data_IF_354617549503
#
_entry.id   IF_354617549503
#
_cell.length_a   1.000
_cell.length_b   1.000
_cell.length_c   1.000
_cell.angle_alpha   90.00
_cell.angle_beta   90.00
_cell.angle_gamma   90.00
#
_symmetry.space_group_name_H-M   'P 1'
#
loop_
_entity.id
_entity.type
_entity.pdbx_description
1 polymer ?
#
# COMPACT_ATOMS: atom_id res chain seq x y z
N UNK A 1 0.33 -2.55 -36.46
CA UNK A 1 -0.76 -2.65 -35.17
C UNK A 1 0.64 -2.64 -33.91
N UNK A 2 0.61 -1.63 -33.92
CA UNK A 2 2.31 -1.09 -32.94
C UNK A 2 1.69 -2.66 -31.26
N UNK A 3 2.81 -3.26 -30.63
CA UNK A 3 2.39 -3.89 -29.56
C UNK A 3 2.35 -2.51 -28.73
N UNK A 4 0.90 -2.47 -27.94
CA UNK A 4 0.80 -2.23 -26.91
C UNK A 4 1.96 -1.88 -25.83
N UNK A 5 2.82 -0.82 -25.97
CA UNK A 5 4.12 -0.69 -24.81
C UNK A 5 3.38 -0.76 -23.57
N UNK A 6 3.99 -1.57 -22.70
CA UNK A 6 3.58 -1.58 -21.14
C UNK A 6 4.65 -0.79 -20.93
N UNK A 7 3.58 0.85 -20.47
CA UNK A 7 4.05 2.05 -20.11
C UNK A 7 4.00 2.21 -18.85
N UNK A 8 5.30 1.74 -18.47
CA UNK A 8 5.39 2.65 -17.21
C UNK A 8 4.69 3.55 -16.84
N UNK A 9 3.53 3.70 -15.45
CA UNK A 9 3.18 5.16 -15.20
C UNK A 9 3.60 5.49 -13.95
N UNK A 10 4.24 6.88 -13.93
CA UNK A 10 4.48 7.32 -13.11
C UNK A 10 3.55 7.35 -11.92
N UNK A 11 3.83 7.24 -10.57
CA UNK A 11 3.09 6.89 -9.23
C UNK A 11 3.48 7.58 -8.48
N UNK A 12 2.77 8.71 -7.78
CA UNK A 12 3.56 9.82 -6.85
C UNK A 12 3.04 9.15 -5.33
N UNK A 13 4.59 9.06 -4.91
CA UNK A 13 4.07 9.07 -3.05
C UNK A 13 4.84 10.08 -1.95
N UNK A 14 3.10 10.02 -1.35
CA UNK A 14 3.57 11.29 -0.27
C UNK A 14 3.86 10.71 1.06
N UNK A 15 5.01 11.14 1.35
CA UNK A 15 5.40 11.20 3.13
C UNK A 15 4.43 12.34 3.50
N UNK A 16 3.62 12.05 4.37
CA UNK A 16 3.12 13.29 5.40
C UNK A 16 3.31 12.82 7.01
N UNK A 17 3.76 14.10 7.66
CA UNK A 17 3.64 14.05 8.98
C UNK A 17 2.07 14.01 9.44
N UNK A 18 1.88 12.90 9.98
CA UNK A 18 0.61 13.15 11.07
C UNK A 18 0.60 13.97 12.18
N UNK A 19 0.97 14.54 12.55
CA UNK A 19 0.64 15.18 13.34
C UNK A 19 0.25 17.07 12.90
N UNK A 20 0.99 17.37 12.11
CA UNK A 20 0.88 18.66 11.18
C UNK A 20 0.28 18.94 10.02
N UNK A 21 -0.04 17.68 9.15
CA UNK A 21 -0.46 17.01 7.63
C UNK A 21 0.58 17.92 6.56
N UNK A 22 1.68 18.42 6.93
CA UNK A 22 2.84 18.83 6.23
C UNK A 22 3.71 17.54 5.11
N UNK A 23 3.35 17.72 4.07
CA UNK A 23 4.25 16.91 3.41
C UNK A 23 6.13 17.08 3.55
N UNK A 24 6.19 16.17 4.15
CA UNK A 24 7.69 15.77 4.48
C UNK A 24 8.52 15.30 3.48
N UNK A 25 8.40 14.55 2.64
CA UNK A 25 8.50 14.48 1.36
C UNK A 25 8.18 13.64 0.20
N UNK A 26 8.00 13.98 -1.21
CA UNK A 26 7.76 13.86 -2.35
C UNK A 26 8.67 12.61 -3.33
N UNK A 27 8.69 11.37 -3.81
CA UNK A 27 8.92 10.68 -4.70
C UNK A 27 8.15 9.92 -5.74
N UNK A 28 8.54 10.13 -6.65
CA UNK A 28 7.67 9.79 -7.84
C UNK A 28 8.66 8.04 -8.48
N UNK A 29 8.06 7.44 -8.07
CA UNK A 29 8.29 5.79 -8.84
C UNK A 29 7.25 5.67 -9.98
N UNK A 30 8.04 4.76 -10.84
CA UNK A 30 7.50 4.13 -12.82
C UNK A 30 7.07 2.73 -12.08
N UNK A 31 5.63 2.17 -12.29
CA UNK A 31 5.44 1.23 -11.97
C UNK A 31 4.79 0.73 -13.54
N UNK A 32 4.98 -0.66 -13.14
CA UNK A 32 4.14 -0.85 -14.87
C UNK A 32 2.39 -1.10 -14.49
N UNK A 33 1.86 -0.55 -15.79
CA UNK A 33 0.90 -0.14 -16.11
C UNK A 33 -0.51 -0.87 -14.81
N UNK A 34 -0.05 -2.25 -15.26
CA UNK A 34 -1.02 -3.42 -14.72
C UNK A 34 -1.23 -3.35 -13.34
N UNK A 35 -0.03 -2.99 -12.84
CA UNK A 35 0.21 -3.19 -11.33
C UNK A 35 -0.52 -1.60 -10.81
N UNK A 36 -0.72 -0.76 -11.52
CA UNK A 36 -0.97 0.16 -11.41
C UNK A 36 -2.40 0.52 -11.31
N UNK A 37 -3.54 -0.29 -12.08
CA UNK A 37 -4.53 -0.57 -12.51
C UNK A 37 -5.01 -1.28 -11.35
N UNK A 38 -4.39 -2.49 -10.47
CA UNK A 38 -4.70 -3.61 -10.00
C UNK A 38 -4.97 -2.73 -8.72
N UNK A 39 -3.82 -2.19 -8.59
CA UNK A 39 -3.59 -1.13 -7.04
C UNK A 39 -4.75 0.03 -6.84
N UNK A 40 -4.78 0.84 -7.94
CA UNK A 40 -5.74 1.60 -7.80
C UNK A 40 -7.43 1.08 -7.88
N UNK A 41 -7.90 -0.61 -8.44
CA UNK A 41 -8.96 -0.87 -8.21
C UNK A 41 -8.91 -1.53 -7.14
N UNK A 42 -8.41 -1.80 -5.91
CA UNK A 42 -7.98 -2.13 -4.94
C UNK A 42 -8.14 -1.17 -3.77
N UNK A 43 -7.54 -0.18 -3.80
CA UNK A 43 -8.07 1.54 -3.15
C UNK A 43 -9.50 1.58 -3.43
N UNK A 44 -9.92 1.41 -4.87
CA UNK A 44 -11.15 1.71 -4.75
C UNK A 44 -12.24 1.16 -3.90
N UNK A 45 -11.79 -0.34 -4.31
CA UNK A 45 -12.72 -1.34 -3.50
C UNK A 45 -12.52 -1.20 -2.05
N UNK A 46 -11.37 -0.22 -0.90
CA UNK A 46 -11.61 -0.67 0.45
C UNK A 46 -12.01 1.29 0.69
N UNK A 47 -11.75 1.95 0.20
CA UNK A 47 -12.82 2.93 0.02
C UNK A 47 -14.26 3.21 0.08
N UNK A 48 -14.78 2.09 -1.10
CA UNK A 48 -16.09 1.79 -0.39
C UNK A 48 -16.81 0.80 0.04
N UNK A 49 -15.59 0.37 0.90
CA UNK A 49 -16.07 -0.46 2.21
C UNK A 49 -16.59 0.53 3.30
N UNK A 50 -17.81 -0.22 3.96
CA UNK A 50 -18.29 0.65 4.93
C UNK A 50 -17.07 0.33 6.07
N UNK A 51 -16.82 1.36 6.39
CA UNK A 51 -15.86 1.57 8.34
C UNK A 51 -16.62 1.21 9.34
N UNK A 52 -15.66 -0.08 9.86
CA UNK A 52 -16.02 -0.79 11.02
C UNK A 52 -15.01 -1.11 11.58
N UNK A 53 -15.29 0.56 12.76
CA UNK A 53 -14.07 0.90 13.66
C UNK A 53 -13.84 -0.63 14.49
N UNK A 54 -14.96 -1.39 14.99
CA UNK A 54 -14.87 -2.04 15.91
C UNK A 54 -14.15 -3.52 15.07
N UNK A 55 -14.69 -3.95 14.10
CA UNK A 55 -13.92 -5.10 13.16
C UNK A 55 -12.45 -4.60 13.07
N UNK A 56 -12.29 -3.26 12.66
CA UNK A 56 -10.70 -2.64 12.70
C UNK A 56 -9.97 -2.92 13.82
N UNK A 57 -10.25 -2.33 14.41
CA UNK A 57 -9.63 -2.90 15.94
C UNK A 57 -9.35 -4.36 16.22
N UNK A 58 -10.27 -5.24 16.58
CA UNK A 58 -10.68 -6.77 16.22
C UNK A 58 -8.90 -7.06 15.30
N UNK A 59 -8.79 -6.68 14.13
CA UNK A 59 -8.46 -7.56 13.20
C UNK A 59 -6.75 -6.83 13.76
N UNK A 60 -6.61 -5.64 13.75
CA UNK A 60 -5.38 -5.16 14.39
C UNK A 60 -4.57 -5.28 16.09
N UNK A 61 -5.45 -5.64 16.78
CA UNK A 61 -5.07 -6.75 18.12
C UNK A 61 -4.53 -8.16 17.48
N UNK A 62 -5.41 -8.63 17.00
CA UNK A 62 -4.83 -10.13 16.17
C UNK A 62 -3.37 -9.90 15.62
N UNK A 63 -3.37 -8.74 14.93
CA UNK A 63 -2.07 -8.80 14.01
C UNK A 63 -1.24 -8.01 14.97
N UNK A 64 -1.20 -7.26 15.68
CA UNK A 64 -0.23 -7.46 17.17
C UNK A 64 0.13 -7.92 17.90
N UNK A 65 -0.62 -8.98 18.13
CA UNK A 65 -0.51 -10.19 18.79
C UNK A 65 0.31 -11.55 17.91
N UNK A 66 0.63 -11.46 16.69
CA UNK A 66 0.86 -11.80 15.45
C UNK A 66 2.47 -11.44 15.51
N UNK A 67 2.36 -10.05 15.58
CA UNK A 67 3.27 -9.46 14.76
C UNK A 67 4.21 -8.55 16.23
N UNK A 68 4.57 -8.72 17.30
CA UNK A 68 4.44 -7.88 18.25
C UNK A 68 5.57 -6.83 18.18
N UNK A 69 6.24 -7.15 16.95
CA UNK A 69 7.40 -5.48 16.89
C UNK A 69 7.14 -5.47 15.17
N UNK A 70 7.31 -4.19 15.02
CA UNK A 70 7.46 -3.73 13.73
C UNK A 70 8.07 -4.40 12.70
N UNK A 71 9.18 -4.65 13.40
CA UNK A 71 10.43 -5.55 12.70
C UNK A 71 9.42 -7.07 12.25
N UNK A 72 8.85 -7.11 12.40
CA UNK A 72 8.74 -8.52 12.10
C UNK A 72 7.86 -8.74 11.03
N UNK A 73 6.68 -7.52 10.62
CA UNK A 73 6.25 -7.03 9.60
C UNK A 73 6.83 -6.94 8.27
N UNK A 74 8.04 -6.39 8.25
CA UNK A 74 9.57 -6.21 7.69
C UNK A 74 10.09 -8.06 7.11
N UNK A 75 10.57 -8.51 7.72
CA UNK A 75 10.56 -9.87 7.67
C UNK A 75 9.68 -10.60 6.59
N UNK A 76 8.63 -11.00 6.83
CA UNK A 76 7.30 -11.43 6.34
C UNK A 76 7.27 -10.50 5.30
N UNK A 77 7.41 -9.14 5.19
CA UNK A 77 7.38 -8.86 3.49
C UNK A 77 8.19 -9.05 2.86
N UNK A 78 9.75 -9.31 3.14
CA UNK A 78 10.53 -9.91 2.60
C UNK A 78 10.69 -11.37 2.07
N UNK A 79 10.56 -12.31 2.80
CA UNK A 79 9.47 -13.75 2.59
C UNK A 79 8.86 -13.89 1.12
N UNK A 80 8.31 -12.80 0.95
CA UNK A 80 7.38 -12.37 -0.48
C UNK A 80 8.11 -12.26 -1.68
N UNK A 81 9.17 -11.44 -1.29
CA UNK A 81 10.31 -11.27 -2.82
C UNK A 81 11.08 -12.01 -2.93
N UNK A 82 11.46 -13.29 -2.28
CA UNK A 82 12.24 -14.11 -2.42
C UNK A 82 11.53 -15.66 -2.55
N UNK A 83 10.45 -15.90 -3.44
CA UNK A 83 9.84 -16.80 -3.84
C UNK A 83 9.37 -16.70 -4.98
#
# INVERSE_FOLDING_TARGET
MLPAVDRELPMPVFLIDANTGIIAALCAVTLERRFVEVLHAALTRQLAWPWDEAAYDARLAELRGRFPHPGDLLVRAQVLHQA
#
